data_IF_933924196944
#
_entry.id   IF_933924196944
#
_cell.length_a   1.000
_cell.length_b   1.000
_cell.length_c   1.000
_cell.angle_alpha   90.00
_cell.angle_beta   90.00
_cell.angle_gamma   90.00
#
_symmetry.space_group_name_H-M   'P 1'
#
loop_
_entity.id
_entity.type
_entity.pdbx_description
1 polymer ?
#
# COMPACT_ATOMS: atom_id res chain seq x y z
N UNK A 1 -8.87 -5.33 -7.98
CA UNK A 1 -7.14 -5.49 -8.69
C UNK A 1 -6.12 -4.99 -7.68
N UNK A 2 -5.12 -5.43 -7.39
CA UNK A 2 -4.22 -4.88 -6.85
C UNK A 2 -3.59 -4.22 -7.58
N UNK A 3 -2.93 -2.93 -7.36
CA UNK A 3 -1.68 -1.57 -8.52
C UNK A 3 -0.63 -1.98 -7.45
N UNK A 4 -0.37 -1.50 -6.75
CA UNK A 4 0.83 -1.48 -5.73
C UNK A 4 0.50 -1.10 -4.50
N UNK A 5 1.67 -1.46 -3.63
CA UNK A 5 1.45 -1.85 -2.01
C UNK A 5 3.40 -0.87 -1.79
N UNK A 6 2.89 -0.39 -0.38
CA UNK A 6 4.39 0.09 0.24
C UNK A 6 4.11 0.43 1.36
N UNK A 7 5.28 0.01 2.05
CA UNK A 7 5.67 -0.50 3.93
C UNK A 7 6.35 0.47 4.21
N UNK A 8 6.32 1.40 5.13
CA UNK A 8 6.86 1.87 6.27
C UNK A 8 6.96 1.76 7.81
N UNK A 9 7.65 2.22 8.78
CA UNK A 9 8.15 1.93 9.66
C UNK A 9 6.80 3.20 9.86
N UNK A 10 6.57 3.00 11.27
CA UNK A 10 6.01 4.43 11.82
C UNK A 10 5.87 4.11 13.23
N UNK A 11 5.40 5.29 13.93
CA UNK A 11 5.87 5.45 15.57
C UNK A 11 6.65 5.25 16.18
N UNK A 12 7.82 5.93 15.68
CA UNK A 12 9.53 5.41 15.66
C UNK A 12 10.58 4.21 15.51
N UNK A 13 9.23 3.62 14.76
CA UNK A 13 10.18 2.08 14.47
C UNK A 13 9.47 1.27 15.18
N UNK A 14 8.23 1.15 16.01
CA UNK A 14 7.22 -0.12 16.96
C UNK A 14 6.47 -0.57 16.04
N UNK A 15 6.01 0.15 14.81
CA UNK A 15 4.81 -0.37 14.07
C UNK A 15 5.44 -0.24 12.65
N UNK A 16 4.63 -1.35 11.63
CA UNK A 16 4.64 -1.00 10.43
C UNK A 16 3.24 -0.75 9.72
N UNK A 17 3.11 0.24 8.81
CA UNK A 17 1.65 -0.06 8.01
C UNK A 17 2.65 0.28 6.59
N UNK A 18 1.63 -0.82 6.00
CA UNK A 18 0.99 -1.14 4.68
C UNK A 18 0.20 -0.15 4.09
N UNK A 19 0.82 0.82 2.49
CA UNK A 19 -0.57 1.01 1.67
C UNK A 19 -0.87 0.16 0.89
N UNK A 20 -1.88 -0.08 0.44
CA UNK A 20 -2.45 -0.69 -0.70
C UNK A 20 -3.17 -0.08 -1.75
N UNK A 21 -2.94 0.30 -3.08
CA UNK A 21 -3.86 0.89 -4.18
C UNK A 21 -3.91 -0.32 -4.56
N UNK A 22 -5.69 -0.02 -5.32
CA UNK A 22 -6.58 -1.07 -5.89
C UNK A 22 -7.37 -0.25 -6.80
N UNK A 23 -7.11 -1.24 -8.56
CA UNK A 23 -8.18 -0.36 -8.87
C UNK A 23 -9.89 -1.13 -8.60
N UNK A 24 -10.91 -0.65 -8.37
CA UNK A 24 -12.26 -1.34 -8.44
C UNK A 24 -12.78 -0.32 -8.85
N UNK A 25 -13.79 -1.35 -10.30
CA UNK A 25 -14.45 -0.99 -11.05
C UNK A 25 -15.67 -0.56 -10.33
N UNK A 26 -15.76 1.13 -11.18
CA UNK A 26 -17.15 1.43 -10.75
C UNK A 26 -18.00 1.93 -11.65
N UNK A 27 -19.46 1.54 -11.90
CA UNK A 27 -20.23 2.18 -12.99
C UNK A 27 -20.39 3.48 -12.73
N UNK A 28 -19.98 4.22 -13.49
CA UNK A 28 -20.52 5.70 -13.62
C UNK A 28 -21.98 6.21 -13.41
N UNK A 29 -22.39 7.32 -13.22
CA UNK A 29 -23.79 7.91 -13.29
C UNK A 29 -24.39 7.66 -15.10
N UNK A 30 -23.59 7.52 -15.93
CA UNK A 30 -23.75 7.11 -16.96
C UNK A 30 -23.31 6.18 -17.92
N UNK A 31 -23.03 5.17 -16.71
CA UNK A 31 -23.43 3.45 -17.16
C UNK A 31 -22.12 3.23 -17.35
N UNK A 32 -21.04 3.59 -17.75
CA UNK A 32 -19.68 3.35 -18.22
C UNK A 32 -18.68 2.89 -16.97
N UNK A 33 -18.13 1.40 -17.44
CA UNK A 33 -17.45 0.90 -16.14
C UNK A 33 -16.20 1.37 -16.43
N UNK A 34 -15.86 2.52 -15.06
CA UNK A 34 -14.16 3.18 -15.24
C UNK A 34 -13.64 2.34 -13.87
N UNK A 35 -12.13 2.47 -13.76
CA UNK A 35 -11.28 2.05 -12.82
C UNK A 35 -11.41 2.84 -11.91
N UNK A 36 -11.88 2.75 -10.55
CA UNK A 36 -11.10 4.01 -9.19
C UNK A 36 -9.87 3.36 -8.72
N UNK A 37 -9.08 4.14 -8.61
CA UNK A 37 -8.16 4.00 -7.47
C UNK A 37 -8.51 3.98 -5.82
N UNK A 38 -8.34 2.84 -4.90
CA UNK A 38 -8.63 3.21 -4.03
C UNK A 38 -7.27 2.81 -2.99
N UNK A 39 -7.31 3.47 -2.04
CA UNK A 39 -6.09 3.41 -1.03
C UNK A 39 -6.79 2.60 0.06
N UNK A 40 -6.38 1.62 0.56
CA UNK A 40 -6.48 1.15 1.87
C UNK A 40 -4.92 0.92 2.82
N UNK A 41 -4.94 0.57 4.11
CA UNK A 41 -3.97 1.24 4.84
C UNK A 41 -4.42 -0.20 6.36
N UNK A 42 -3.11 -0.89 6.53
CA UNK A 42 -2.63 -2.25 7.40
C UNK A 42 -1.64 -1.51 8.10
N UNK A 43 -1.69 -1.44 9.70
CA UNK A 43 -0.85 -1.09 10.44
C UNK A 43 -0.83 -2.36 11.38
N UNK A 44 0.95 -2.71 11.65
CA UNK A 44 0.95 -3.65 12.48
C UNK A 44 2.04 -3.46 13.24
N UNK A 45 1.83 -3.49 14.47
CA UNK A 45 2.47 -2.95 15.86
C UNK A 45 3.04 -4.22 16.22
N UNK A 46 4.45 -3.87 16.92
CA UNK A 46 5.32 -4.94 17.73
C UNK A 46 5.05 -4.72 18.38
N UNK A 47 5.41 -5.89 19.60
CA UNK A 47 5.70 -5.64 21.32
C UNK A 47 7.13 -4.97 21.20
N UNK A 48 6.63 -4.13 22.58
CA UNK A 48 8.13 -3.07 23.06
C UNK A 48 8.74 -4.02 24.08
N UNK A 49 10.23 -5.16 22.83
CA UNK A 49 10.41 -5.64 23.19
C UNK A 49 12.31 -5.79 21.75
N UNK A 50 13.41 -5.50 21.96
CA UNK A 50 14.68 -6.03 21.16
C UNK A 50 14.67 -6.82 20.50
N UNK A 51 13.44 -7.09 19.41
CA UNK A 51 13.10 -8.25 18.43
C UNK A 51 13.18 -7.70 17.47
N UNK A 52 14.28 -8.30 16.39
CA UNK A 52 14.88 -7.71 15.25
C UNK A 52 13.69 -7.43 14.04
N UNK A 53 14.04 -5.95 14.06
CA UNK A 53 13.17 -5.38 13.61
C UNK A 53 13.22 -5.48 11.74
N UNK A 54 11.61 -5.96 11.63
CA UNK A 54 11.38 -6.67 10.24
C UNK A 54 12.44 -5.78 8.91
N UNK A 55 13.11 -6.37 7.91
CA UNK A 55 13.62 -5.79 7.15
C UNK A 55 12.56 -5.33 5.65
N UNK A 56 11.71 -4.09 6.24
CA UNK A 56 10.67 -3.66 5.32
C UNK A 56 10.98 -3.27 3.67
N UNK A 57 11.02 -4.69 2.56
CA UNK A 57 11.09 -4.30 1.26
C UNK A 57 10.29 -3.05 1.08
N UNK A 58 11.20 -1.86 0.90
CA UNK A 58 10.11 -0.95 0.00
C UNK A 58 10.48 -0.62 -1.52
N UNK A 59 9.95 -1.45 -2.53
CA UNK A 59 9.40 -1.45 -3.71
C UNK A 59 8.58 -0.64 -4.19
N UNK A 60 8.49 0.58 -4.53
CA UNK A 60 7.86 1.11 -5.35
C UNK A 60 8.03 0.73 -6.55
N UNK A 61 7.43 -0.07 -7.31
CA UNK A 61 7.68 -0.24 -8.56
C UNK A 61 7.66 1.10 -9.94
N UNK A 62 9.20 1.75 -9.82
CA UNK A 62 8.90 2.46 -10.64
C UNK A 62 8.56 2.34 -12.29
N UNK A 63 7.70 2.23 -12.61
CA UNK A 63 7.05 1.88 -13.96
C UNK A 63 7.71 3.15 -15.23
N UNK A 64 8.75 3.58 -15.00
CA UNK A 64 9.27 4.00 -16.19
C UNK A 64 8.96 3.46 -17.66
N UNK A 65 7.23 3.55 -18.16
CA UNK A 65 7.10 3.46 -19.22
C UNK A 65 7.84 4.57 -20.26
N UNK A 66 8.80 4.50 -20.28
CA UNK A 66 9.28 5.87 -21.41
C UNK A 66 9.74 4.76 -22.61
N UNK A 67 9.24 4.20 -23.56
CA UNK A 67 9.51 4.60 -24.96
C UNK A 67 7.87 4.35 -25.84
#
# INVERSE_FOLDING_TARGET
MLIGSCSRYIVGGRAVQTVYWRAQPVTSSNGDKVNKIIKTKKTLSFPAADQNRPNISTSIRHLHSRS
#
